data_IF_081077540292
#
_entry.id   IF_081077540292
#
_cell.length_a   1.000
_cell.length_b   1.000
_cell.length_c   1.000
_cell.angle_alpha   90.00
_cell.angle_beta   90.00
_cell.angle_gamma   90.00
#
_symmetry.space_group_name_H-M   'P 1'
#
loop_
_entity.id
_entity.type
_entity.pdbx_description
1 polymer ?
#
# COMPACT_ATOMS: atom_id res chain seq x y z
N UNK A 1 10.94 15.33 -19.66
CA UNK A 1 12.00 14.77 -18.55
C UNK A 1 12.76 13.57 -19.29
N UNK A 2 13.96 13.56 -18.92
CA UNK A 2 14.78 12.63 -19.23
C UNK A 2 14.69 11.32 -18.06
N UNK A 3 14.02 9.69 -18.62
CA UNK A 3 13.76 8.84 -17.91
C UNK A 3 15.33 8.25 -17.57
N UNK A 4 15.64 7.70 -16.67
CA UNK A 4 17.16 7.00 -15.95
C UNK A 4 16.79 5.49 -16.08
N UNK A 5 17.77 5.46 -17.63
CA UNK A 5 17.46 3.93 -18.65
C UNK A 5 18.33 3.03 -17.55
N UNK A 6 19.64 3.64 -16.85
CA UNK A 6 19.89 2.43 -16.46
C UNK A 6 19.00 1.80 -15.52
N UNK A 7 18.63 2.62 -13.74
CA UNK A 7 17.44 2.55 -13.60
C UNK A 7 16.47 1.14 -13.91
N UNK A 8 16.13 2.02 -15.02
CA UNK A 8 14.45 1.33 -15.59
C UNK A 8 15.30 -0.03 -15.92
N UNK A 9 16.47 -0.45 -16.65
CA UNK A 9 17.13 -1.46 -16.85
C UNK A 9 17.40 -2.51 -15.61
N UNK A 10 17.70 -2.24 -14.66
CA UNK A 10 17.97 -2.57 -13.49
C UNK A 10 16.57 -3.26 -13.03
N UNK A 11 16.08 -2.55 -12.96
CA UNK A 11 14.83 -2.86 -12.52
C UNK A 11 13.69 -3.88 -13.48
N UNK A 12 13.95 -3.81 -14.89
CA UNK A 12 13.27 -4.78 -15.77
C UNK A 12 14.20 -6.24 -15.60
N UNK A 13 15.48 -5.79 -15.31
CA UNK A 13 16.16 -7.41 -15.13
C UNK A 13 16.28 -8.23 -13.56
N UNK A 14 15.91 -7.22 -12.46
CA UNK A 14 15.41 -7.88 -11.70
C UNK A 14 13.88 -8.37 -11.28
N UNK A 15 12.92 -7.59 -11.80
CA UNK A 15 11.95 -8.12 -12.13
C UNK A 15 11.94 -9.89 -13.12
N UNK A 16 12.83 -10.16 -14.16
CA UNK A 16 13.00 -11.29 -14.58
C UNK A 16 14.34 -12.13 -13.86
N UNK A 17 14.34 -11.67 -12.57
CA UNK A 17 15.70 -12.64 -11.70
C UNK A 17 15.21 -13.58 -11.34
N UNK A 18 16.60 -14.41 -10.99
CA UNK A 18 15.61 -15.79 -9.94
C UNK A 18 15.18 -15.44 -8.73
N UNK A 19 15.82 -14.47 -7.98
CA UNK A 19 15.34 -13.87 -6.59
C UNK A 19 13.73 -13.02 -6.92
N UNK A 20 13.75 -12.69 -8.16
CA UNK A 20 12.30 -12.44 -7.82
C UNK A 20 11.21 -13.33 -8.24
N UNK A 21 11.57 -14.20 -9.49
CA UNK A 21 11.21 -15.45 -10.26
C UNK A 21 10.77 -16.69 -8.79
N UNK A 22 11.44 -16.58 -8.41
CA UNK A 22 11.51 -17.90 -6.85
C UNK A 22 9.76 -17.65 -6.14
N UNK A 23 9.44 -15.81 -6.15
CA UNK A 23 8.22 -15.76 -5.09
C UNK A 23 7.01 -14.84 -6.29
N UNK A 24 7.51 -14.24 -7.01
CA UNK A 24 6.78 -13.20 -8.56
C UNK A 24 5.64 -14.00 -9.53
N UNK A 25 4.51 -14.96 -8.59
CA UNK A 25 3.41 -15.51 -9.13
C UNK A 25 3.29 -14.77 -10.33
N UNK A 26 3.05 -13.73 -10.49
CA UNK A 26 2.24 -12.70 -11.71
C UNK A 26 3.24 -12.84 -12.79
N UNK A 27 4.54 -12.68 -12.43
CA UNK A 27 5.33 -12.78 -13.97
C UNK A 27 5.77 -14.05 -14.41
N UNK A 28 6.22 -15.40 -13.07
CA UNK A 28 5.87 -16.56 -13.49
C UNK A 28 4.97 -17.06 -14.22
N UNK A 29 3.55 -16.81 -13.96
CA UNK A 29 2.58 -17.33 -14.63
C UNK A 29 2.53 -17.03 -16.23
N UNK A 30 2.51 -15.12 -16.34
CA UNK A 30 3.10 -15.18 -17.97
C UNK A 30 4.17 -15.64 -18.33
N UNK A 31 5.52 -15.71 -18.26
CA UNK A 31 6.57 -16.34 -18.87
C UNK A 31 5.80 -18.01 -18.41
N UNK A 32 5.79 -18.32 -17.89
CA UNK A 32 5.27 -20.01 -18.27
C UNK A 32 4.15 -20.46 -19.35
N UNK A 33 3.34 -18.81 -19.29
CA UNK A 33 2.14 -19.60 -20.35
C UNK A 33 2.78 -18.77 -21.56
N UNK A 34 3.52 -18.23 -21.56
CA UNK A 34 4.18 -17.48 -23.22
C UNK A 34 4.91 -18.85 -23.85
N UNK A 35 5.13 -19.35 -25.28
CA UNK A 35 5.60 -20.45 -25.73
C UNK A 35 7.09 -20.21 -25.26
N UNK A 36 7.59 -18.96 -26.01
CA UNK A 36 8.59 -17.98 -26.07
C UNK A 36 9.43 -17.98 -24.84
N UNK A 37 8.56 -17.73 -23.67
CA UNK A 37 8.92 -16.72 -22.29
C UNK A 37 9.01 -15.30 -22.21
N UNK A 38 8.16 -14.74 -23.42
CA UNK A 38 8.21 -13.18 -23.12
C UNK A 38 7.46 -12.98 -22.23
N UNK A 39 7.66 -11.47 -22.15
CA UNK A 39 6.95 -10.66 -20.77
C UNK A 39 6.68 -9.30 -21.40
N UNK A 40 5.47 -9.15 -21.70
CA UNK A 40 5.37 -8.04 -22.48
C UNK A 40 5.65 -6.77 -22.01
N UNK A 41 5.70 -5.64 -22.68
CA UNK A 41 6.07 -4.41 -22.03
C UNK A 41 4.52 -3.74 -21.47
N UNK A 42 3.22 -4.34 -21.86
CA UNK A 42 2.80 -3.29 -21.45
C UNK A 42 2.24 -4.20 -20.00
N UNK A 43 3.11 -5.20 -19.45
CA UNK A 43 2.55 -5.89 -18.21
C UNK A 43 3.92 -5.17 -17.20
N UNK A 44 4.90 -4.83 -18.12
CA UNK A 44 5.80 -3.75 -16.93
C UNK A 44 5.79 -2.75 -17.10
N UNK A 45 4.48 -1.58 -17.53
CA UNK A 45 4.02 -0.19 -17.67
C UNK A 45 2.91 -0.31 -16.45
N UNK A 46 2.62 -1.65 -16.30
CA UNK A 46 1.80 -1.27 -15.25
C UNK A 46 1.92 -1.58 -14.40
N UNK A 47 3.42 -2.07 -14.09
CA UNK A 47 4.01 -1.74 -12.44
C UNK A 47 4.37 -0.71 -11.83
N UNK A 48 3.88 -0.62 -10.51
CA UNK A 48 3.72 0.89 -9.65
C UNK A 48 5.47 1.35 -10.08
N UNK A 49 7.06 0.19 -9.73
CA UNK A 49 7.85 1.24 -9.73
C UNK A 49 8.20 1.22 -11.09
N UNK A 50 7.94 0.75 -11.95
CA UNK A 50 8.02 1.51 -13.31
C UNK A 50 7.58 2.76 -13.75
N UNK A 51 6.20 3.08 -13.00
CA UNK A 51 5.54 4.36 -13.08
C UNK A 51 6.09 5.17 -12.07
N UNK A 52 6.20 5.07 -11.12
CA UNK A 52 7.47 6.01 -10.32
C UNK A 52 8.80 5.95 -11.07
N UNK A 53 9.05 5.67 -12.10
CA UNK A 53 10.48 5.48 -12.81
C UNK A 53 10.13 6.26 -13.92
N UNK A 54 9.04 7.34 -13.73
CA UNK A 54 8.49 8.05 -15.21
C UNK A 54 8.86 7.32 -16.86
N UNK A 55 8.47 5.86 -16.58
CA UNK A 55 8.64 4.85 -18.21
C UNK A 55 6.63 5.11 -17.72
N UNK A 56 6.39 5.34 -19.38
CA UNK A 56 5.17 5.65 -20.39
C UNK A 56 5.07 4.70 -21.72
N UNK A 57 6.67 4.44 -22.03
CA UNK A 57 5.89 3.98 -23.74
C UNK A 57 7.25 2.86 -23.24
N UNK A 58 7.20 2.33 -24.75
CA UNK A 58 7.90 1.27 -25.35
C UNK A 58 8.99 1.51 -25.71
N UNK A 59 9.29 2.58 -26.62
CA UNK A 59 10.48 2.89 -26.88
C UNK A 59 11.27 3.04 -25.56
N UNK A 60 11.02 3.73 -24.80
CA UNK A 60 11.41 4.14 -23.47
C UNK A 60 12.35 2.71 -22.41
N UNK A 61 11.46 1.58 -22.96
CA UNK A 61 11.73 0.39 -22.23
C UNK A 61 12.67 0.09 -23.36
N UNK A 62 12.88 -0.35 -24.35
CA UNK A 62 13.45 -1.05 -25.16
C UNK A 62 14.63 -0.41 -25.47
N UNK A 63 14.78 0.85 -25.47
CA UNK A 63 16.39 1.85 -24.87
C UNK A 63 17.04 1.69 -23.87
N UNK A 64 15.94 1.33 -22.83
CA UNK A 64 16.42 1.28 -21.58
C UNK A 64 17.24 -0.44 -21.56
N UNK A 65 16.72 -1.18 -22.24
CA UNK A 65 16.97 -2.63 -22.38
C UNK A 65 17.98 -2.68 -23.83
N UNK A 66 18.58 -2.02 -24.49
CA UNK A 66 19.18 -2.70 -25.38
C UNK A 66 20.31 -3.07 -25.56
N UNK A 67 21.02 -2.86 -24.12
CA UNK A 67 22.39 -3.17 -23.80
C UNK A 67 22.44 -3.88 -22.10
N UNK A 68 21.18 -4.57 -22.30
CA UNK A 68 21.00 -5.64 -20.85
C UNK A 68 21.80 -6.67 -21.67
N UNK A 69 22.50 -7.30 -20.31
CA UNK A 69 23.01 -8.78 -20.53
C UNK A 69 22.22 -10.28 -20.02
N UNK A 70 21.18 -9.48 -19.02
CA UNK A 70 20.57 -10.45 -18.51
C UNK A 70 19.13 -10.38 -19.27
N UNK A 71 18.50 -10.01 -19.98
CA UNK A 71 17.34 -9.86 -20.61
C UNK A 71 17.36 -9.42 -22.20
N UNK A 72 16.73 -10.37 -22.85
CA UNK A 72 16.87 -9.88 -23.93
C UNK A 72 15.72 -9.36 -24.55
N UNK A 73 15.30 -8.63 -25.66
CA UNK A 73 14.11 -8.04 -26.37
C UNK A 73 13.84 -8.87 -27.48
N UNK A 74 12.55 -9.00 -27.90
CA UNK A 74 11.97 -9.46 -29.31
C UNK A 74 12.56 -8.84 -30.66
N UNK A 75 11.71 -9.27 -31.79
CA UNK A 75 12.24 -8.26 -32.97
C UNK A 75 11.74 -7.07 -32.77
N UNK A 76 9.89 -6.91 -32.50
CA UNK A 76 9.13 -6.01 -32.67
C UNK A 76 9.49 -4.85 -31.08
N UNK A 77 10.15 -5.26 -30.65
CA UNK A 77 10.74 -4.20 -29.39
C UNK A 77 9.59 -4.08 -28.56
N UNK A 78 8.69 -4.80 -28.16
CA UNK A 78 7.90 -4.66 -27.56
C UNK A 78 7.41 -5.55 -25.89
N UNK A 79 8.42 -6.28 -26.42
CA UNK A 79 8.74 -7.62 -24.92
C UNK A 79 9.81 -7.53 -24.71
N UNK A 80 10.16 -8.49 -23.12
CA UNK A 80 11.41 -8.92 -22.96
C UNK A 80 11.58 -10.40 -22.64
N UNK A 81 12.46 -10.68 -22.68
CA UNK A 81 12.80 -12.38 -21.66
C UNK A 81 13.83 -12.56 -21.15
N UNK A 82 13.85 -13.23 -20.40
CA UNK A 82 15.19 -13.50 -20.12
C UNK A 82 16.09 -13.97 -20.63
N UNK A 83 17.71 -13.66 -20.93
CA UNK A 83 18.86 -13.87 -21.80
C UNK A 83 18.36 -15.74 -21.91
N UNK A 84 18.64 -16.11 -23.29
CA UNK A 84 18.98 -17.46 -23.99
C UNK A 84 17.50 -18.12 -23.38
N UNK A 85 16.59 -17.30 -22.79
CA UNK A 85 15.46 -17.74 -22.52
C UNK A 85 15.79 -18.47 -20.91
N UNK A 86 16.44 -18.59 -20.15
CA UNK A 86 17.14 -19.41 -19.13
C UNK A 86 15.84 -19.65 -18.41
N UNK A 87 15.34 -20.91 -17.86
CA UNK A 87 14.45 -21.28 -16.78
C UNK A 87 13.92 -20.87 -15.28
N UNK A 88 13.16 -21.05 -15.31
CA UNK A 88 12.41 -19.85 -14.01
C UNK A 88 12.83 -20.81 -13.09
N UNK A 89 13.22 -20.31 -12.08
CA UNK A 89 13.58 -21.36 -10.58
C UNK A 89 12.77 -22.35 -10.01
N UNK A 90 13.01 -23.06 -9.58
CA UNK A 90 11.51 -23.58 -8.67
C UNK A 90 10.93 -22.62 -7.91
N UNK A 91 9.85 -22.64 -7.52
CA UNK A 91 9.47 -22.02 -6.36
C UNK A 91 9.95 -22.61 -4.94
N UNK A 92 10.03 -21.56 -3.92
CA UNK A 92 10.09 -21.87 -3.13
C UNK A 92 9.15 -22.59 -2.55
N UNK A 93 9.20 -24.12 -1.63
CA UNK A 93 7.87 -25.05 -1.41
C UNK A 93 7.82 -24.03 0.00
N UNK A 94 6.64 -23.49 -0.07
CA UNK A 94 5.94 -22.80 1.13
C UNK A 94 4.77 -24.26 1.27
N UNK A 95 5.04 -24.58 2.85
CA UNK A 95 4.43 -25.46 3.07
C UNK A 95 2.63 -25.60 2.80
N UNK A 96 2.43 -26.54 2.27
CA UNK A 96 0.73 -26.93 1.44
C UNK A 96 -0.09 -26.30 3.14
N UNK A 97 0.33 -26.60 4.01
CA UNK A 97 -0.51 -26.02 5.25
C UNK A 97 -0.74 -24.62 5.52
N UNK A 98 0.61 -24.62 5.17
CA UNK A 98 0.58 -22.70 5.63
C UNK A 98 -0.20 -21.65 4.07
N UNK A 99 0.22 -22.44 2.80
CA UNK A 99 -0.74 -21.79 1.53
C UNK A 99 -2.09 -21.92 2.06
N UNK A 100 -2.50 -23.18 1.91
CA UNK A 100 -4.46 -23.19 2.57
C UNK A 100 -4.39 -22.25 3.44
N UNK A 101 -3.83 -22.49 4.68
CA UNK A 101 -4.49 -21.26 6.12
C UNK A 101 -4.11 -19.68 5.21
N UNK A 102 -3.31 -19.39 4.52
CA UNK A 102 -3.47 -18.49 3.53
C UNK A 102 -4.62 -17.63 2.79
N UNK A 103 -5.07 -18.82 1.74
CA UNK A 103 -5.79 -19.22 1.16
C UNK A 103 -7.56 -18.94 1.81
N UNK A 104 -7.44 -19.54 2.33
CA UNK A 104 -9.21 -19.49 3.87
C UNK A 104 -9.18 -18.70 3.92
N UNK A 105 -8.08 -17.89 4.70
CA UNK A 105 -8.18 -16.69 5.36
C UNK A 105 -8.50 -15.45 4.48
N UNK A 106 -8.10 -15.74 3.13
CA UNK A 106 -8.07 -14.78 2.37
C UNK A 106 -9.58 -14.51 1.75
N UNK A 107 -10.03 -15.94 1.59
CA UNK A 107 -11.45 -15.95 0.98
C UNK A 107 -12.71 -16.14 2.23
N UNK A 108 -12.15 -16.38 3.43
CA UNK A 108 -13.29 -15.95 4.82
C UNK A 108 -13.63 -14.90 4.92
N UNK A 109 -12.20 -13.92 4.27
CA UNK A 109 -11.98 -12.16 4.52
C UNK A 109 -12.76 -11.89 3.38
N UNK A 110 -12.86 -11.90 2.28
CA UNK A 110 -13.85 -11.92 0.49
C UNK A 110 -15.31 -12.09 1.52
N UNK A 111 -15.64 -13.24 1.98
CA UNK A 111 -16.65 -13.07 1.79
C UNK A 111 -17.45 -12.35 3.05
N UNK A 112 -16.49 -11.80 4.19
CA UNK A 112 -17.00 -10.83 5.21
C UNK A 112 -17.25 -9.33 4.48
N UNK A 113 -16.28 -8.68 3.59
CA UNK A 113 -16.04 -7.51 2.72
C UNK A 113 -17.62 -7.94 2.64
N UNK A 114 -17.60 -8.57 1.64
CA UNK A 114 -18.90 -8.82 0.16
C UNK A 114 -20.13 -8.26 1.50
N UNK A 115 -20.35 -9.29 2.82
CA UNK A 115 -21.13 -9.23 3.45
C UNK A 115 -21.50 -8.20 4.22
N UNK A 116 -20.94 -6.93 4.00
CA UNK A 116 -21.28 -5.51 4.61
C UNK A 116 -21.45 -4.82 3.78
N UNK A 117 -20.59 -5.09 2.40
CA UNK A 117 -21.12 -4.05 1.11
C UNK A 117 -22.43 -4.57 0.60
N UNK A 118 -22.73 -5.97 0.65
CA UNK A 118 -24.15 -5.74 0.26
C UNK A 118 -25.41 -6.66 1.32
N UNK A 119 -25.07 -6.03 2.54
CA UNK A 119 -25.95 -5.95 3.88
C UNK A 119 -27.55 -5.03 3.55
N UNK A 120 -28.03 -6.04 3.29
CA UNK A 120 -29.96 -5.48 3.32
C UNK A 120 -30.63 -6.10 4.94
N UNK A 121 -30.80 -4.98 5.74
CA UNK A 121 -31.43 -4.88 6.76
C UNK A 121 -32.75 -5.62 6.74
N UNK A 122 -32.63 -6.86 7.66
CA UNK A 122 -34.52 -6.64 8.18
C UNK A 122 -34.33 -6.29 9.37
N UNK A 123 -35.13 -5.35 10.39
CA UNK A 123 -35.11 -4.83 11.99
C UNK A 123 -36.07 -5.57 12.37
N UNK A 124 -35.40 -6.01 13.59
CA UNK A 124 -36.18 -6.83 14.38
C UNK A 124 -36.34 -5.80 15.45
N UNK A 125 -37.56 -6.02 16.48
CA UNK A 125 -37.56 -5.40 17.94
C UNK A 125 -37.90 -6.15 18.91
N UNK A 126 -37.16 -5.87 19.75
CA UNK A 126 -37.28 -6.87 21.12
C UNK A 126 -37.17 -6.10 22.55
N UNK A 127 -38.20 -7.14 23.28
CA UNK A 127 -38.49 -6.75 24.43
C UNK A 127 -38.86 -7.58 25.92
N UNK A 128 -38.67 -7.55 26.72
CA UNK A 128 -38.52 -8.00 27.84
C UNK A 128 -39.50 -7.26 28.69
N UNK A 129 -39.79 -8.23 30.09
CA UNK A 129 -40.79 -7.70 31.16
C UNK A 129 -39.98 -7.33 32.21
N UNK A 130 -38.93 -7.67 32.50
CA UNK A 130 -37.50 -7.60 33.36
C UNK A 130 -36.83 -6.81 33.33
N UNK A 131 -35.98 -5.78 33.96
CA UNK A 131 -34.52 -4.96 33.63
C UNK A 131 -33.62 -6.24 34.00
N UNK A 132 -32.33 -5.68 32.47
CA UNK A 132 -31.30 -6.83 33.38
C UNK A 132 -31.53 -8.53 32.91
N UNK A 133 -32.27 -9.14 31.81
CA UNK A 133 -32.91 -10.18 31.63
C UNK A 133 -31.52 -10.31 30.31
N UNK A 134 -31.62 -9.23 29.55
CA UNK A 134 -30.61 -9.62 28.27
C UNK A 134 -29.88 -7.98 28.16
N UNK A 135 -28.48 -8.18 27.65
CA UNK A 135 -28.15 -7.01 26.66
C UNK A 135 -27.23 -7.82 25.71
N UNK A 136 -26.91 -6.56 24.97
CA UNK A 136 -26.66 -6.68 23.30
C UNK A 136 -25.60 -7.82 22.90
N UNK A 137 -24.69 -7.92 24.19
CA UNK A 137 -23.82 -9.33 23.92
C UNK A 137 -24.14 -10.26 23.34
N UNK A 138 -25.20 -10.74 24.87
CA UNK A 138 -25.99 -11.96 25.01
C UNK A 138 -26.69 -12.35 23.76
N UNK A 139 -27.65 -11.18 23.30
CA UNK A 139 -28.70 -10.99 22.58
C UNK A 139 -27.83 -11.98 21.01
N UNK A 140 -26.60 -11.03 20.89
CA UNK A 140 -25.81 -11.45 19.54
C UNK A 140 -25.35 -12.92 19.03
N UNK A 141 -24.98 -12.81 21.09
CA UNK A 141 -24.74 -14.48 20.83
C UNK A 141 -25.21 -15.40 20.99
N UNK A 142 -26.87 -15.42 21.59
CA UNK A 142 -27.79 -16.15 21.11
C UNK A 142 -28.39 -16.48 19.40
N UNK A 143 -28.13 -15.44 19.13
CA UNK A 143 -28.22 -15.27 17.75
C UNK A 143 -27.82 -16.34 16.85
N UNK A 144 -26.21 -16.11 16.69
CA UNK A 144 -25.23 -17.13 16.46
C UNK A 144 -25.57 -18.22 17.23
N UNK A 145 -25.53 -18.71 18.05
CA UNK A 145 -25.34 -20.10 18.92
C UNK A 145 -26.77 -20.91 18.48
N UNK A 146 -27.70 -19.90 18.71
CA UNK A 146 -28.94 -20.93 18.65
C UNK A 146 -29.43 -20.87 17.26
N UNK A 147 -29.09 -19.67 15.86
CA UNK A 147 -29.86 -19.81 14.57
C UNK A 147 -28.64 -19.59 14.31
N UNK A 148 -27.22 -19.53 14.01
CA UNK A 148 -26.35 -19.49 13.23
C UNK A 148 -26.62 -18.41 12.55
N UNK A 149 -27.17 -17.19 12.94
CA UNK A 149 -27.24 -15.88 12.07
C UNK A 149 -26.43 -14.80 12.77
N UNK A 150 -25.83 -13.81 12.14
CA UNK A 150 -24.64 -12.49 12.43
C UNK A 150 -25.86 -11.53 12.61
N UNK A 151 -25.82 -10.94 13.86
CA UNK A 151 -26.41 -9.65 13.54
C UNK A 151 -25.57 -8.25 13.88
N UNK A 152 -24.86 -7.73 13.11
CA UNK A 152 -23.95 -6.49 13.12
C UNK A 152 -24.55 -5.43 13.67
N UNK A 153 -25.59 -4.85 13.75
CA UNK A 153 -26.15 -4.19 14.83
C UNK A 153 -26.94 -4.61 15.81
N UNK A 154 -26.83 -4.50 17.28
CA UNK A 154 -27.87 -5.10 18.10
C UNK A 154 -27.63 -3.74 19.21
N UNK A 155 -28.57 -3.40 19.86
CA UNK A 155 -28.47 -2.41 20.77
C UNK A 155 -30.08 -3.17 21.38
N UNK A 156 -29.80 -2.90 22.69
CA UNK A 156 -30.69 -3.07 23.89
C UNK A 156 -30.35 -2.68 25.12
N UNK A 157 -31.76 -1.77 25.15
CA UNK A 157 -31.51 -0.58 26.81
C UNK A 157 -32.21 -1.73 28.06
N UNK A 158 -32.83 -0.75 28.92
CA UNK A 158 -33.59 -1.40 29.83
C UNK A 158 -34.47 -2.69 29.98
N UNK A 159 -35.22 -2.50 28.86
CA UNK A 159 -36.78 -3.76 28.85
C UNK A 159 -36.95 -3.50 27.23
N UNK A 160 -36.27 -2.98 26.26
CA UNK A 160 -36.77 -3.25 24.97
C UNK A 160 -35.11 -2.59 24.03
N UNK A 161 -34.97 -2.64 22.69
CA UNK A 161 -34.41 -2.85 21.52
C UNK A 161 -34.47 -3.54 20.66
N UNK A 162 -33.35 -3.34 19.79
CA UNK A 162 -33.58 -3.59 17.89
C UNK A 162 -32.05 -4.43 17.95
N UNK A 163 -32.48 -4.87 16.51
CA UNK A 163 -31.19 -5.86 16.13
C UNK A 163 -31.53 -5.78 14.47
N UNK A 164 -30.66 -5.73 13.88
CA UNK A 164 -30.78 -6.52 11.64
C UNK A 164 -29.73 -7.45 11.42
N UNK A 165 -30.60 -8.37 11.34
CA UNK A 165 -29.96 -9.57 10.00
C UNK A 165 -29.88 -9.23 8.70
N UNK A 166 -29.06 -9.59 7.72
CA UNK A 166 -29.13 -9.72 6.66
C UNK A 166 -30.58 -10.29 6.45
N UNK A 167 -31.05 -10.00 5.21
CA UNK A 167 -31.99 -10.38 4.63
C UNK A 167 -31.06 -11.60 3.88
N UNK A 168 -30.68 -11.26 3.10
CA UNK A 168 -29.95 -12.74 2.06
C UNK A 168 -29.24 -13.56 2.44
N UNK A 169 -29.47 -13.76 4.20
CA UNK A 169 -28.21 -14.80 5.19
C UNK A 169 -29.55 -15.04 5.99
N UNK A 170 -30.38 -15.02 6.09
CA UNK A 170 -31.72 -14.94 7.11
C UNK A 170 -32.85 -15.81 6.47
N UNK A 171 -33.02 -17.09 6.17
CA UNK A 171 -33.44 -17.57 6.10
C UNK A 171 -35.22 -17.28 6.33
N UNK A 172 -36.74 -17.25 6.05
CA UNK A 172 -38.05 -17.27 6.65
C UNK A 172 -38.03 -18.23 7.85
N UNK A 173 -37.43 -19.10 7.73
CA UNK A 173 -37.76 -20.69 8.48
C UNK A 173 -37.09 -19.75 9.83
N UNK A 174 -35.93 -19.08 10.36
CA UNK A 174 -35.12 -18.52 11.46
C UNK A 174 -35.86 -17.37 11.48
N UNK A 175 -36.27 -16.72 10.54
CA UNK A 175 -37.67 -15.10 10.91
C UNK A 175 -39.00 -15.86 11.78
N UNK A 176 -39.15 -16.80 11.49
CA UNK A 176 -40.18 -17.73 12.04
C UNK A 176 -40.26 -18.19 13.56
N UNK A 177 -39.18 -18.92 13.50
CA UNK A 177 -38.48 -19.36 14.99
C UNK A 177 -38.32 -18.12 16.09
N UNK A 178 -36.99 -16.63 15.06
CA UNK A 178 -37.53 -16.01 16.63
C UNK A 178 -38.41 -15.23 16.40
N UNK A 179 -39.40 -15.00 16.01
CA UNK A 179 -40.49 -14.35 16.19
C UNK A 179 -41.81 -15.66 17.02
N UNK A 180 -41.60 -16.63 17.04
CA UNK A 180 -42.11 -17.89 17.71
C UNK A 180 -41.88 -17.28 19.20
N UNK A 181 -40.44 -18.58 19.37
CA UNK A 181 -40.08 -18.46 20.42
C UNK A 181 -38.78 -17.39 20.88
N UNK A 182 -39.08 -16.56 20.26
CA UNK A 182 -37.77 -15.10 21.06
C UNK A 182 -36.09 -15.85 21.33
N UNK A 183 -35.74 -14.74 22.31
CA UNK A 183 -34.82 -15.85 22.83
C UNK A 183 -34.68 -15.82 24.43
N UNK A 184 -34.20 -17.17 24.70
CA UNK A 184 -34.73 -17.69 26.28
C UNK A 184 -33.33 -17.25 26.73
N UNK A 185 -33.36 -16.54 28.29
CA UNK A 185 -32.53 -16.42 29.32
C UNK A 185 -32.86 -17.34 30.31
N UNK A 186 -32.52 -17.91 31.25
CA UNK A 186 -32.75 -18.34 32.34
C UNK A 186 -34.54 -18.86 32.17
N UNK A 187 -35.10 -18.30 33.14
CA UNK A 187 -36.60 -18.47 33.28
C UNK A 187 -37.24 -17.14 32.11
N UNK A 188 -36.68 -15.97 31.71
CA UNK A 188 -36.89 -14.81 31.57
C UNK A 188 -36.59 -14.90 29.48
N UNK A 189 -37.83 -14.81 28.62
CA UNK A 189 -37.79 -14.26 27.75
C UNK A 189 -37.40 -12.90 26.84
N UNK A 190 -36.89 -13.27 25.95
CA UNK A 190 -36.49 -11.94 25.19
C UNK A 190 -38.06 -11.70 24.26
N UNK A 191 -38.94 -11.87 23.78
CA UNK A 191 -39.93 -11.42 22.81
C UNK A 191 -39.34 -10.77 21.71
N UNK A 192 -39.59 -10.94 20.49
CA UNK A 192 -38.95 -10.61 18.86
C UNK A 192 -40.06 -10.13 17.91
N UNK A 193 -40.25 -9.19 17.18
CA UNK A 193 -40.68 -8.81 16.60
C UNK A 193 -40.03 -8.14 15.25
N UNK A 194 -40.88 -8.60 13.88
CA UNK A 194 -40.38 -7.86 12.67
C UNK A 194 -41.23 -6.67 12.23
N UNK A 195 -40.03 -5.56 12.55
CA UNK A 195 -40.43 -4.15 12.28
C UNK A 195 -40.65 -3.55 11.10
N UNK A 196 -41.69 -3.78 11.19
CA UNK A 196 -42.19 -3.14 9.68
C UNK A 196 -43.48 -1.94 9.72
N UNK A 197 -44.05 -1.55 8.47
CA UNK A 197 -44.81 -0.02 8.65
C UNK A 197 -44.03 0.62 9.45
N UNK A 198 -45.11 1.35 10.01
CA UNK A 198 -44.92 2.16 10.73
C UNK A 198 -43.66 2.11 12.21
N UNK A 199 -43.40 1.03 12.68
CA UNK A 199 -42.63 0.70 13.96
C UNK A 199 -41.30 0.55 13.38
N UNK A 200 -40.73 0.40 11.81
CA UNK A 200 -39.82 0.43 10.68
C UNK A 200 -39.72 1.93 10.45
N UNK A 201 -40.35 2.91 9.89
CA UNK A 201 -40.33 4.37 10.06
C UNK A 201 -39.79 5.13 11.34
N UNK A 202 -40.49 4.43 12.61
CA UNK A 202 -39.82 4.82 13.98
C UNK A 202 -38.56 4.17 14.45
N UNK A 203 -37.87 3.45 13.82
CA UNK A 203 -36.80 2.92 14.04
C UNK A 203 -35.47 3.51 13.12
N UNK A 204 -36.39 3.98 11.86
CA UNK A 204 -34.93 4.58 11.21
C UNK A 204 -35.13 6.16 11.68
N UNK A 205 -36.23 6.52 12.26
CA UNK A 205 -35.99 7.89 12.63
C UNK A 205 -35.32 8.08 14.12
N UNK A 206 -35.42 7.15 15.14
CA UNK A 206 -35.06 7.17 15.75
C UNK A 206 -33.54 6.76 16.53
N UNK A 207 -33.22 5.62 15.37
CA UNK A 207 -31.98 4.83 15.46
C UNK A 207 -31.17 5.00 14.23
N UNK A 208 -31.90 5.66 13.20
CA UNK A 208 -30.93 5.35 11.77
C UNK A 208 -29.50 5.72 11.64
N UNK A 209 -29.55 6.92 12.64
CA UNK A 209 -27.86 7.46 12.61
C UNK A 209 -27.22 6.68 13.10
N UNK A 210 -27.51 5.38 14.34
CA UNK A 210 -26.92 4.81 15.11
C UNK A 210 -26.58 3.75 15.09
N UNK A 211 -27.57 3.34 13.58
CA UNK A 211 -27.40 1.77 12.91
C UNK A 211 -26.26 2.04 11.95
N UNK A 212 -26.67 3.60 10.71
CA UNK A 212 -25.37 3.83 9.60
C UNK A 212 -24.39 3.61 10.55
N UNK A 213 -23.85 4.45 11.75
CA UNK A 213 -22.48 4.41 12.61
C UNK A 213 -21.94 3.58 13.00
N UNK A 214 -22.71 2.67 13.12
CA UNK A 214 -22.30 1.10 13.48
C UNK A 214 -21.61 0.33 12.35
N UNK A 215 -22.59 0.11 11.06
CA UNK A 215 -22.21 -0.43 9.86
C UNK A 215 -21.38 0.04 9.29
N UNK A 216 -20.76 1.25 9.04
CA UNK A 216 -19.81 2.06 8.62
C UNK A 216 -18.29 1.36 9.32
N UNK A 217 -18.58 1.68 10.24
CA UNK A 217 -17.64 0.96 11.27
C UNK A 217 -17.14 -0.48 10.93
N UNK A 218 -17.87 -1.27 10.97
CA UNK A 218 -17.96 -2.67 10.70
C UNK A 218 -17.24 -2.71 9.54
N UNK A 219 -17.64 -1.78 8.11
CA UNK A 219 -17.19 -1.66 6.91
C UNK A 219 -15.58 -1.48 6.90
N UNK A 220 -15.31 -0.11 7.51
CA UNK A 220 -14.34 0.31 7.80
C UNK A 220 -12.90 -0.70 8.50
N UNK A 221 -13.77 -1.68 9.61
CA UNK A 221 -12.74 -2.24 10.33
C UNK A 221 -12.09 -3.45 9.58
N UNK A 222 -13.16 -4.32 8.77
CA UNK A 222 -12.95 -4.97 7.61
C UNK A 222 -12.09 -4.78 6.43
N UNK A 223 -12.06 -3.13 6.00
CA UNK A 223 -11.57 -2.77 4.89
C UNK A 223 -10.20 -1.83 5.55
N UNK A 224 -9.99 -1.86 6.98
CA UNK A 224 -8.83 -1.24 7.25
C UNK A 224 -7.58 -2.27 7.52
N UNK A 225 -7.90 -3.45 7.61
CA UNK A 225 -7.17 -4.65 7.68
C UNK A 225 -6.50 -5.01 6.42
N UNK A 226 -7.19 -4.44 5.02
CA UNK A 226 -6.59 -4.71 4.02
C UNK A 226 -5.85 -3.53 3.89
N UNK A 227 -5.65 -2.69 4.17
CA UNK A 227 -4.59 -1.20 3.93
C UNK A 227 -4.01 -1.16 5.06
N UNK A 228 -4.02 -1.77 6.08
CA UNK A 228 -2.81 -1.94 7.25
C UNK A 228 -2.21 -3.02 6.72
N UNK A 229 -2.21 -4.18 5.93
CA UNK A 229 -1.68 -5.90 5.73
C UNK A 229 -0.40 -5.00 4.25
N UNK A 230 -1.13 -3.90 3.33
CA UNK A 230 -0.53 -3.30 2.50
C UNK A 230 0.75 -2.71 2.99
N UNK A 231 0.37 -1.75 4.25
CA UNK A 231 0.96 -0.79 4.49
C UNK A 231 2.00 -1.40 5.17
N UNK A 232 1.88 -2.82 6.10
CA UNK A 232 2.78 -3.28 6.46
C UNK A 232 3.94 -4.04 5.87
N UNK A 233 3.52 -4.36 4.54
CA UNK A 233 4.24 -4.96 3.62
C UNK A 233 5.11 -3.91 2.58
N UNK A 234 4.29 -2.77 2.72
CA UNK A 234 5.61 -1.54 2.40
C UNK A 234 6.29 -1.32 3.60
N UNK A 235 5.89 -1.10 5.07
CA UNK A 235 6.95 -1.02 6.06
C UNK A 235 8.03 -1.73 6.23
N UNK A 236 7.84 -3.10 5.99
CA UNK A 236 8.59 -4.10 6.19
C UNK A 236 9.93 -3.69 5.19
N UNK A 237 9.61 -2.95 4.47
CA UNK A 237 11.36 -2.64 3.29
C UNK A 237 12.22 -1.20 3.92
N UNK A 238 11.61 -0.49 4.67
CA UNK A 238 12.25 0.42 5.06
C UNK A 238 13.25 0.56 6.21
N UNK A 239 14.34 0.11 5.53
CA UNK A 239 15.96 -0.01 6.50
C UNK A 239 15.85 1.61 6.96
N UNK A 240 16.38 1.33 8.38
CA UNK A 240 17.20 2.50 8.72
C UNK A 240 18.47 2.79 8.46
N UNK A 241 18.72 3.74 8.12
CA UNK A 241 20.29 4.12 7.49
C UNK A 241 20.67 5.63 7.83
N UNK A 242 22.24 5.65 7.99
CA UNK A 242 22.44 7.11 8.03
C UNK A 242 23.06 7.59 7.05
N UNK A 243 22.97 9.05 7.62
CA UNK A 243 23.52 10.40 6.36
C UNK A 243 23.79 11.03 7.24
N UNK A 244 25.44 11.50 7.18
CA UNK A 244 25.69 13.15 7.25
C UNK A 244 25.51 13.46 9.04
N UNK A 245 25.86 12.10 9.54
CA UNK A 245 25.76 11.79 10.89
C UNK A 245 24.22 11.86 11.94
N UNK A 246 23.31 11.71 10.91
CA UNK A 246 22.30 11.31 11.30
C UNK A 246 21.34 10.10 10.83
N UNK A 247 20.57 9.87 11.68
CA UNK A 247 19.53 8.62 11.40
C UNK A 247 18.22 8.95 10.72
N UNK A 248 18.01 7.95 9.13
CA UNK A 248 16.98 8.06 8.69
C UNK A 248 16.25 6.97 8.43
N UNK A 249 15.20 6.87 8.18
CA UNK A 249 14.07 5.76 7.27
C UNK A 249 13.86 5.72 5.76
N UNK A 250 13.77 6.28 5.45
CA UNK A 250 13.44 7.35 4.16
C UNK A 250 14.47 8.14 3.58
N UNK A 251 14.44 8.05 2.37
CA UNK A 251 15.42 8.60 1.69
C UNK A 251 15.06 9.97 0.87
N UNK A 252 13.46 9.87 0.87
CA UNK A 252 12.82 11.28 0.85
C UNK A 252 12.98 12.71 1.73
N UNK A 253 13.09 11.91 2.91
CA UNK A 253 13.41 13.16 3.78
C UNK A 253 14.59 13.66 3.69
N UNK A 254 15.63 12.91 3.20
CA UNK A 254 16.93 13.62 2.47
C UNK A 254 16.62 14.70 1.46
N UNK A 255 16.00 14.04 0.39
CA UNK A 255 15.67 14.93 -0.59
C UNK A 255 14.91 15.68 -0.25
N UNK A 256 13.76 15.96 0.35
CA UNK A 256 13.54 16.94 0.60
C UNK A 256 13.98 18.19 1.43
N UNK A 257 14.83 17.70 2.61
CA UNK A 257 16.11 18.74 2.57
C UNK A 257 16.84 19.38 2.17
N UNK A 258 17.42 18.48 0.88
CA UNK A 258 18.41 19.13 0.25
C UNK A 258 17.38 20.61 -1.16
N UNK A 259 16.05 20.10 -1.42
CA UNK A 259 15.08 20.82 -1.57
C UNK A 259 14.92 21.74 -1.06
N UNK A 260 15.05 21.90 0.16
CA UNK A 260 14.70 22.91 1.11
C UNK A 260 15.61 23.91 0.91
N UNK A 261 17.06 23.18 1.34
CA UNK A 261 18.08 24.12 1.00
C UNK A 261 18.32 25.41 -0.20
N UNK A 262 18.32 24.42 -1.54
CA UNK A 262 17.75 25.22 -2.78
C UNK A 262 17.21 26.17 -2.61
N UNK A 263 15.57 25.82 -1.92
CA UNK A 263 14.28 26.70 -2.05
C UNK A 263 14.71 28.23 -1.60
N UNK A 264 15.24 28.11 -0.36
CA UNK A 264 15.74 28.91 0.67
C UNK A 264 16.84 29.89 0.44
N UNK A 265 17.47 29.61 -0.15
CA UNK A 265 18.97 30.11 -0.37
C UNK A 265 19.14 31.01 -1.47
N UNK A 266 19.51 32.29 -1.79
CA UNK A 266 19.43 33.06 -2.50
C UNK A 266 20.63 32.62 -3.36
N UNK A 267 20.62 33.16 -4.90
CA UNK A 267 21.53 33.02 -5.54
C UNK A 267 22.87 33.55 -5.40
N UNK A 268 23.88 33.17 -5.35
CA UNK A 268 25.22 33.63 -4.87
C UNK A 268 25.22 33.39 -3.57
N UNK A 269 24.29 33.29 -2.31
CA UNK A 269 24.50 33.34 -1.37
C UNK A 269 25.64 32.00 -0.67
N UNK A 270 26.66 32.29 -0.05
CA UNK A 270 27.55 31.32 0.94
C UNK A 270 26.17 30.52 1.33
N UNK A 271 26.26 29.04 1.70
CA UNK A 271 26.15 28.32 2.37
C UNK A 271 26.66 27.97 3.70
N UNK A 272 26.08 28.43 4.67
CA UNK A 272 26.64 27.84 6.19
C UNK A 272 26.49 26.81 7.01
N UNK A 273 27.08 26.58 7.85
CA UNK A 273 26.75 25.13 8.81
C UNK A 273 25.69 25.37 9.45
N UNK A 274 24.73 24.59 9.81
CA UNK A 274 25.06 22.54 9.01
C UNK A 274 24.99 22.22 8.30
N UNK A 275 24.41 23.14 7.02
CA UNK A 275 24.24 22.84 5.62
C UNK A 275 25.20 22.51 5.18
N UNK A 276 26.44 23.30 4.84
CA UNK A 276 27.71 23.30 4.68
C UNK A 276 28.08 21.40 4.82
N UNK A 277 28.27 21.05 5.90
CA UNK A 277 28.97 19.96 6.00
C UNK A 277 27.56 18.87 5.38
N UNK A 278 26.98 19.08 5.75
CA UNK A 278 25.37 18.09 4.35
C UNK A 278 25.94 18.08 3.55
N UNK A 279 26.05 19.13 2.82
CA UNK A 279 26.29 19.29 1.41
C UNK A 279 27.82 18.29 1.00
N UNK A 280 28.80 18.40 2.34
CA UNK A 280 29.88 17.91 1.65
C UNK A 280 29.83 16.45 1.55
N UNK A 281 28.97 16.00 2.87
CA UNK A 281 28.66 14.40 2.81
C UNK A 281 27.93 13.45 1.75
N UNK A 282 27.16 15.15 1.35
CA UNK A 282 26.65 14.74 0.18
C UNK A 282 27.33 14.34 -1.33
N UNK A 283 28.35 15.18 -1.38
CA UNK A 283 29.41 14.90 -2.43
C UNK A 283 29.90 14.27 -2.62
N UNK A 284 30.18 13.00 -1.32
CA UNK A 284 31.09 11.98 -1.09
C UNK A 284 30.61 11.10 -2.15
N UNK A 285 28.97 11.21 -2.21
CA UNK A 285 28.27 10.08 -3.32
C UNK A 285 28.53 10.54 -4.63
N UNK A 286 29.42 12.11 -5.36
CA UNK A 286 29.23 11.95 -6.75
C UNK A 286 30.21 11.36 -7.16
N UNK A 287 30.45 11.03 -8.43
CA UNK A 287 31.07 10.50 -9.37
C UNK A 287 32.44 11.19 -9.45
N UNK A 288 32.70 12.74 -9.75
CA UNK A 288 33.85 13.00 -9.59
C UNK A 288 33.87 13.88 -8.62
N UNK A 289 33.94 13.09 -7.04
CA UNK A 289 34.04 14.24 -5.39
C UNK A 289 35.58 14.83 -5.63
N UNK A 290 36.15 13.64 -5.93
CA UNK A 290 37.74 14.54 -5.47
C UNK A 290 38.18 15.39 -6.31
N UNK A 291 37.64 15.90 -7.66
CA UNK A 291 38.25 17.12 -8.45
C UNK A 291 36.63 18.30 -7.42
N UNK A 292 35.73 17.60 -7.14
CA UNK A 292 34.77 18.73 -6.96
C UNK A 292 35.11 19.06 -5.34
N UNK A 293 36.01 18.40 -4.96
CA UNK A 293 36.13 18.35 -3.38
C UNK A 293 37.74 19.35 -2.80
N UNK A 294 38.21 19.18 -4.05
CA UNK A 294 39.34 19.62 -4.22
C UNK A 294 39.95 21.30 -3.95
N UNK A 295 40.19 22.00 -3.18
CA UNK A 295 40.25 23.28 -3.35
C UNK A 295 39.10 24.03 -2.57
N UNK A 296 38.18 23.38 -2.14
CA UNK A 296 36.59 23.94 -1.62
C UNK A 296 36.97 24.86 -0.55
N UNK A 297 36.34 26.13 -1.04
CA UNK A 297 35.95 27.19 0.05
C UNK A 297 35.23 27.18 0.38
N UNK A 298 33.55 27.50 -0.39
CA UNK A 298 32.11 27.04 0.07
C UNK A 298 31.41 26.76 -0.91
N UNK A 299 30.06 26.43 -0.67
CA UNK A 299 28.74 26.11 -1.47
C UNK A 299 28.12 27.36 -1.78
N UNK A 300 27.47 27.03 -2.56
CA UNK A 300 26.47 28.20 -3.11
C UNK A 300 25.12 27.52 -3.78
N UNK A 301 24.29 28.61 -3.72
CA UNK A 301 23.24 28.17 -5.21
C UNK A 301 23.05 29.06 -6.06
N UNK A 302 23.02 28.78 -7.23
CA UNK A 302 22.75 29.59 -8.50
C UNK A 302 21.86 28.97 -9.73
N UNK A 303 21.30 29.68 -10.87
CA UNK A 303 20.81 28.77 -11.59
C UNK A 303 21.48 28.81 -12.71
N UNK A 304 21.57 27.22 -13.24
CA UNK A 304 22.04 26.28 -14.00
C UNK A 304 22.51 27.28 -15.34
N UNK A 305 23.88 27.08 -16.05
CA UNK A 305 24.25 28.13 -16.60
C UNK A 305 23.48 27.60 -18.31
N UNK A 306 23.20 25.85 -18.11
CA UNK A 306 22.65 26.13 -19.63
C UNK A 306 21.12 25.42 -19.54
N UNK A 307 20.27 25.62 -18.14
CA UNK A 307 19.34 25.18 -17.79
C UNK A 307 18.56 26.47 -16.84
N UNK A 308 17.82 27.38 -17.55
CA UNK A 308 17.65 28.58 -16.49
C UNK A 308 16.98 28.79 -15.99
N UNK A 309 15.61 27.22 -15.77
CA UNK A 309 14.58 27.16 -15.21
C UNK A 309 15.02 26.54 -14.05
N UNK A 310 16.07 25.87 -13.47
CA UNK A 310 16.60 25.12 -12.56
C UNK A 310 17.51 25.63 -11.59
N UNK A 311 18.09 25.38 -10.49
CA UNK A 311 18.50 26.01 -9.69
C UNK A 311 19.69 24.61 -9.03
N UNK A 312 20.72 24.70 -8.76
CA UNK A 312 21.76 23.99 -8.50
C UNK A 312 22.87 24.35 -7.36
N UNK A 313 23.38 23.25 -6.85
CA UNK A 313 24.24 23.56 -5.49
C UNK A 313 25.81 23.55 -6.66
N UNK A 314 26.22 24.64 -5.88
CA UNK A 314 27.83 24.76 -6.50
C UNK A 314 29.25 24.61 -6.11
N UNK A 315 29.71 23.92 -5.80
CA UNK A 315 31.40 24.62 -4.93
C UNK A 315 32.00 25.66 -5.80
N UNK A 316 32.03 26.20 -4.70
CA UNK A 316 32.96 27.83 -4.98
C UNK A 316 34.68 27.07 -4.40
N UNK A 317 35.22 27.52 -5.30
CA UNK A 317 36.96 26.95 -5.00
C UNK A 317 37.72 28.04 -4.24
N UNK A 318 38.82 28.39 -3.99
CA UNK A 318 39.45 28.71 -3.51
C UNK A 318 39.84 30.19 -4.66
N UNK A 319 40.16 29.95 -5.36
CA UNK A 319 40.49 30.75 -6.92
C UNK A 319 39.56 31.59 -7.45
N UNK A 320 38.36 31.56 -6.69
CA UNK A 320 36.69 31.65 -7.33
C UNK A 320 35.98 30.84 -8.55
N UNK A 321 36.90 30.28 -8.95
CA UNK A 321 35.95 29.20 -9.70
C UNK A 321 35.27 28.16 -9.26
N UNK A 322 34.06 28.13 -10.28
CA UNK A 322 32.48 27.68 -9.27
C UNK A 322 32.16 26.83 -10.44
N UNK A 323 31.86 25.68 -9.98
CA UNK A 323 31.64 24.26 -10.84
C UNK A 323 30.43 23.99 -10.02
N UNK A 324 29.14 23.30 -10.94
CA UNK A 324 27.84 23.01 -10.38
C UNK A 324 28.00 21.64 -9.84
N UNK A 325 26.69 21.19 -9.29
CA UNK A 325 26.53 19.67 -8.99
C UNK A 325 25.16 19.53 -8.40
N UNK A 326 24.52 18.23 -8.97
CA UNK A 326 23.14 17.95 -8.73
C UNK A 326 22.93 17.37 -7.47
N UNK A 327 22.78 17.38 -6.45
CA UNK A 327 22.35 17.19 -5.18
C UNK A 327 21.27 15.54 -5.64
N UNK A 328 20.46 15.89 -6.34
CA UNK A 328 19.51 14.66 -7.02
C UNK A 328 20.14 13.38 -7.39
N UNK A 329 21.29 13.87 -8.35
CA UNK A 329 22.27 12.76 -8.45
C UNK A 329 23.07 12.05 -7.69
N UNK A 330 23.89 12.97 -6.52
CA UNK A 330 24.28 12.22 -5.65
C UNK A 330 23.78 11.51 -4.12
N UNK A 331 22.34 12.25 -4.17
CA UNK A 331 21.03 11.17 -3.51
C UNK A 331 20.91 9.70 -4.37
N UNK A 332 21.48 9.67 -5.57
CA UNK A 332 20.60 8.89 -6.57
C UNK A 332 21.65 7.52 -6.17
N UNK A 333 22.94 7.98 -6.43
CA UNK A 333 24.40 7.66 -5.98
C UNK A 333 24.59 7.30 -4.71
N UNK A 334 23.62 7.56 -3.22
CA UNK A 334 23.61 7.07 -2.07
C UNK A 334 22.53 6.17 -1.65
N UNK A 335 21.40 5.82 -2.39
CA UNK A 335 20.58 5.22 -2.70
C UNK A 335 20.95 4.05 -3.35
N UNK A 336 21.76 4.01 -4.42
CA UNK A 336 22.32 3.16 -5.04
C UNK A 336 23.22 1.89 -3.71
N UNK A 337 24.20 2.87 -3.30
CA UNK A 337 25.18 2.38 -2.41
C UNK A 337 24.61 1.96 -1.51
N UNK A 338 23.86 2.21 -0.52
CA UNK A 338 22.82 1.25 0.37
C UNK A 338 22.22 0.03 0.23
N UNK A 339 21.85 -0.04 -0.88
CA UNK A 339 21.31 -1.54 -1.29
C UNK A 339 20.04 -1.53 -1.47
N UNK A 340 18.84 -0.47 -1.19
CA UNK A 340 17.82 0.16 -1.01
C UNK A 340 16.96 -0.48 -1.88
#
# INVERSE_FOLDING_TARGET
MSINKEEVKKQVEYYLSDKNLVNDEKFRTIIQEHPEGYLSFGNILNCNKIKRLGVTTFEQLATSLADSTLVELNEAKDSVRRAGNKPIPAKEAVDPAEAAEKEAREAEKKELINFYETFQPIIFSTACEQEGVANWRNITEALLKQHNVHAPYCRFGKLEGNFALNKDKTSQEVIDQLVQDGLQFGESKVTIKVSEGEALSKFWELHGRHYNGVMELKKKEVNQTVKAKKDKKEKKQKREFEFGGEKYTDVLTIKNLFKGILGRTANGQKIISPYHEMLKSLLEYHNNKEAKLKDLDHFTVDVHPEHKDTRCFFVVKSDGTKEDFSAVKCISNFEEKLKL
#
